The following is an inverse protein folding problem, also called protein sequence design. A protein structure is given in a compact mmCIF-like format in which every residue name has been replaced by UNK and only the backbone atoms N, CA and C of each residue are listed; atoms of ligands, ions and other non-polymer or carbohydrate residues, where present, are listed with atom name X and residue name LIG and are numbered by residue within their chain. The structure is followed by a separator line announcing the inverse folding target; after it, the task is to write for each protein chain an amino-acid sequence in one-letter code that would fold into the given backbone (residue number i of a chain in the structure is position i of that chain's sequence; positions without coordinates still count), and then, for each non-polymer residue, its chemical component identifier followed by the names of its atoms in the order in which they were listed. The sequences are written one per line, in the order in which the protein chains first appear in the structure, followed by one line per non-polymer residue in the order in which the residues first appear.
data_IF_130422167132
#
_entry.id   IF_130422167132
#
_cell.length_a   1.000
_cell.length_b   1.000
_cell.length_c   1.000
_cell.angle_alpha   90.00
_cell.angle_beta   90.00
_cell.angle_gamma   90.00
#
_symmetry.space_group_name_H-M   'P 1'
#
loop_
_entity.id
_entity.type
_entity.pdbx_description
1 polymer ?
#
# COMPACT_ATOMS: atom_id res chain seq x y z
N UNK A 1 7.78 -27.60 -1.83
CA UNK A 1 6.96 -26.54 -0.68
C UNK A 1 5.92 -25.58 -2.05
N UNK A 2 4.79 -26.15 -1.65
CA UNK A 2 3.66 -25.46 -2.31
C UNK A 2 2.67 -24.61 -1.76
N UNK A 3 2.50 -24.64 -0.59
CA UNK A 3 1.67 -24.59 0.28
C UNK A 3 1.83 -22.83 0.33
N UNK A 4 3.00 -21.82 0.49
CA UNK A 4 2.97 -20.65 1.05
C UNK A 4 2.75 -19.88 -0.14
N UNK A 5 2.74 -19.80 -1.36
CA UNK A 5 3.19 -19.01 -2.32
C UNK A 5 1.40 -18.92 -2.56
N UNK A 6 0.81 -19.95 -2.60
CA UNK A 6 -0.95 -20.05 -3.68
C UNK A 6 -1.57 -19.26 -2.21
N UNK A 7 -1.17 -19.38 -0.89
CA UNK A 7 -1.56 -18.89 -0.08
C UNK A 7 -1.88 -17.38 0.13
N UNK A 8 -0.69 -17.47 -0.16
CA UNK A 8 -0.48 -15.14 -0.21
C UNK A 8 -0.85 -14.90 -1.04
N UNK A 9 -1.41 -15.52 -2.52
CA UNK A 9 -1.68 -14.73 -3.91
C UNK A 9 -3.26 -15.28 -3.60
N UNK A 10 -3.71 -15.83 -2.47
CA UNK A 10 -5.06 -15.94 -2.35
C UNK A 10 -5.82 -15.18 -1.35
N UNK A 11 -4.75 -14.90 -0.24
CA UNK A 11 -5.09 -13.80 0.39
C UNK A 11 -4.94 -12.47 0.05
N UNK A 12 -3.96 -12.30 -0.82
CA UNK A 12 -4.11 -10.96 -1.62
C UNK A 12 -5.36 -10.85 -2.44
N UNK A 13 -5.72 -11.80 -3.24
CA UNK A 13 -6.69 -11.88 -4.09
C UNK A 13 -8.27 -11.78 -3.45
N UNK A 14 -8.40 -11.95 -1.86
CA UNK A 14 -9.25 -12.03 -1.36
C UNK A 14 -9.53 -10.47 -0.25
N UNK A 15 -8.07 -10.41 -0.56
CA UNK A 15 -8.04 -8.30 0.27
C UNK A 15 -8.50 -7.57 -0.89
N UNK A 16 -7.85 -8.07 -2.32
CA UNK A 16 -8.67 -7.39 -3.70
C UNK A 16 -9.88 -7.03 -3.44
N UNK A 17 -10.19 -8.01 -3.68
CA UNK A 17 -11.87 -8.55 -3.62
C UNK A 17 -13.19 -8.25 -2.74
N UNK A 18 -11.89 -8.17 -1.79
CA UNK A 18 -13.05 -7.46 -0.19
C UNK A 18 -12.80 -6.31 -0.57
N UNK A 19 -11.54 -5.30 -0.68
CA UNK A 19 -11.73 -4.03 -1.07
C UNK A 19 -12.53 -3.77 -2.57
N UNK A 20 -12.62 -4.41 -3.07
CA UNK A 20 -13.07 -4.01 -5.07
C UNK A 20 -14.62 -4.33 -4.52
N UNK A 21 -15.03 -5.23 -3.74
CA UNK A 21 -16.44 -5.78 -3.39
C UNK A 21 -17.26 -4.86 -2.16
N UNK A 22 -16.31 -3.87 -1.46
CA UNK A 22 -17.05 -3.08 -0.69
C UNK A 22 -16.90 -1.83 -0.93
N UNK A 23 -15.54 -1.18 -2.24
CA UNK A 23 -15.80 0.09 -2.57
C UNK A 23 -15.92 0.11 -3.89
N UNK A 24 -16.73 -0.70 -4.73
CA UNK A 24 -17.77 -0.58 -5.83
C UNK A 24 -18.77 -1.49 -5.64
N UNK A 25 -19.18 -1.67 -4.88
CA UNK A 25 -21.07 -2.03 -4.63
C UNK A 25 -21.78 -1.04 -5.24
N UNK A 26 -21.89 -1.12 -7.04
CA UNK A 26 -22.41 -0.31 -8.11
C UNK A 26 -23.82 -0.40 -8.00
N UNK A 27 -24.52 -2.15 -7.42
CA UNK A 27 -25.64 -2.68 -7.23
C UNK A 27 -26.55 -2.39 -6.30
N UNK A 28 -26.03 -2.14 -5.09
CA UNK A 28 -26.67 -1.47 -3.85
C UNK A 28 -26.69 0.08 -4.07
N UNK A 29 -26.05 0.52 -4.37
CA UNK A 29 -26.18 1.89 -4.70
C UNK A 29 -27.30 2.46 -6.08
N UNK A 30 -26.93 1.32 -7.10
CA UNK A 30 -28.25 1.37 -8.07
C UNK A 30 -29.29 1.27 -7.61
N UNK A 31 -29.85 0.17 -6.91
CA UNK A 31 -31.07 0.06 -5.73
C UNK A 31 -31.37 1.25 -5.28
N UNK A 32 -30.83 1.81 -4.43
CA UNK A 32 -31.05 2.93 -3.39
C UNK A 32 -31.48 4.27 -4.53
N UNK A 33 -30.43 4.72 -5.27
CA UNK A 33 -30.93 5.74 -6.00
C UNK A 33 -32.54 5.81 -6.85
N UNK A 34 -32.11 4.30 -7.56
CA UNK A 34 -33.51 4.06 -8.29
C UNK A 34 -34.71 4.03 -7.73
N UNK A 35 -34.51 3.45 -6.23
CA UNK A 35 -35.68 3.35 -5.04
C UNK A 35 -36.32 5.16 -4.89
N UNK A 36 -35.81 5.58 -4.90
CA UNK A 36 -36.25 7.03 -4.64
C UNK A 36 -35.86 7.14 -3.27
N UNK A 37 -35.27 6.49 -2.37
CA UNK A 37 -35.69 6.67 -1.01
C UNK A 37 -34.61 7.11 -0.78
N UNK A 38 -33.65 8.13 -1.38
CA UNK A 38 -32.33 8.71 -0.50
C UNK A 38 -33.35 10.74 -0.91
N UNK A 39 -34.57 10.64 -1.50
CA UNK A 39 -34.86 12.12 -1.44
C UNK A 39 -35.82 12.19 -0.60
N UNK A 40 -36.69 10.89 -0.05
CA UNK A 40 -37.36 11.13 1.18
C UNK A 40 -36.55 10.70 2.89
N UNK A 41 -37.01 12.05 3.24
CA UNK A 41 -36.14 12.66 5.00
C UNK A 41 -36.55 11.41 5.91
N UNK A 42 -35.84 10.81 6.03
CA UNK A 42 -36.05 9.32 7.26
C UNK A 42 -35.99 8.12 6.54
N UNK A 43 -35.89 7.25 5.42
CA UNK A 43 -35.82 6.11 4.55
C UNK A 43 -34.94 5.81 4.63
N UNK A 44 -34.08 5.82 3.73
CA UNK A 44 -32.64 5.41 3.52
C UNK A 44 -31.20 6.30 4.03
N UNK A 45 -31.98 6.82 5.05
CA UNK A 45 -30.75 8.04 5.74
C UNK A 45 -29.80 6.51 6.67
N UNK A 46 -30.51 6.25 7.46
CA UNK A 46 -29.98 5.87 8.29
C UNK A 46 -29.58 4.51 8.11
N UNK A 47 -29.77 3.97 6.59
CA UNK A 47 -28.90 2.75 6.00
C UNK A 47 -27.58 3.19 5.26
N UNK A 48 -27.95 4.44 4.82
CA UNK A 48 -26.57 4.89 3.77
C UNK A 48 -25.32 5.13 5.21
N UNK A 49 -25.95 6.07 5.78
CA UNK A 49 -24.76 6.69 7.17
C UNK A 49 -24.41 5.06 7.80
N UNK A 50 -25.33 3.82 8.02
CA UNK A 50 -24.54 2.53 8.30
C UNK A 50 -23.41 2.28 7.67
N UNK A 51 -23.94 1.98 6.40
CA UNK A 51 -23.00 1.60 5.59
C UNK A 51 -21.88 2.46 5.03
N UNK A 52 -22.08 3.67 4.69
CA UNK A 52 -21.20 4.69 4.83
C UNK A 52 -19.93 4.63 5.84
N UNK A 53 -20.66 5.20 7.06
CA UNK A 53 -19.63 5.33 8.29
C UNK A 53 -19.44 4.22 9.11
N UNK A 54 -19.24 2.77 8.90
CA UNK A 54 -19.25 1.76 9.89
C UNK A 54 -18.65 0.47 9.30
N UNK A 55 -19.61 0.10 8.34
CA UNK A 55 -19.32 -1.12 7.44
C UNK A 55 -18.29 -0.96 6.19
N UNK A 56 -18.33 -0.18 5.37
CA UNK A 56 -16.95 -0.02 4.52
C UNK A 56 -15.77 0.57 4.77
N UNK A 57 -16.01 1.85 5.83
CA UNK A 57 -14.17 1.99 6.68
C UNK A 57 -13.86 0.56 7.34
N UNK A 58 -14.75 -0.23 7.88
CA UNK A 58 -14.33 -1.85 8.54
C UNK A 58 -13.68 -2.70 7.61
N UNK A 59 -14.43 -2.65 6.43
CA UNK A 59 -14.13 -3.58 5.23
C UNK A 59 -12.46 -3.12 4.50
N UNK A 60 -12.26 -2.00 4.72
CA UNK A 60 -10.78 -1.02 3.96
C UNK A 60 -10.24 -1.19 5.17
N UNK A 61 -10.66 -1.15 6.46
CA UNK A 61 -9.10 -1.63 7.38
C UNK A 61 -9.24 -2.96 7.37
N UNK A 62 -10.41 -3.74 7.46
CA UNK A 62 -10.06 -5.25 6.96
C UNK A 62 -8.70 -5.67 6.10
N UNK A 63 -9.58 -4.88 4.64
CA UNK A 63 -8.31 -5.22 3.85
C UNK A 63 -7.24 -4.86 4.19
N UNK A 64 -6.50 -4.13 4.66
CA UNK A 64 -5.69 -3.53 4.51
C UNK A 64 -5.13 -4.09 5.67
N UNK A 65 -5.67 -4.67 6.65
CA UNK A 65 -4.87 -5.76 8.20
C UNK A 65 -4.40 -6.76 7.31
N UNK A 66 -5.23 -7.81 6.33
CA UNK A 66 -4.83 -8.52 5.46
C UNK A 66 -3.76 -8.14 5.17
N UNK A 67 -3.29 -7.22 4.16
CA UNK A 67 -2.84 -7.01 3.48
C UNK A 67 -0.88 -6.88 4.01
N UNK A 68 -1.21 -6.35 5.11
CA UNK A 68 -0.43 -5.98 6.15
C UNK A 68 0.40 -7.44 6.74
N UNK A 69 -0.81 -8.25 7.09
CA UNK A 69 -0.44 -9.56 7.75
C UNK A 69 0.03 -10.76 6.90
N UNK A 70 -0.14 -10.40 5.27
CA UNK A 70 0.15 -11.51 3.87
C UNK A 70 1.85 -10.69 3.92
N UNK A 71 1.66 -9.54 4.02
CA UNK A 71 3.34 -8.88 3.34
C UNK A 71 4.14 -9.54 4.35
N UNK A 72 4.25 -9.47 6.16
CA UNK A 72 4.57 -10.21 7.00
C UNK A 72 4.60 -11.57 6.56
N UNK A 73 4.08 -12.05 6.67
CA UNK A 73 4.28 -13.64 6.51
C UNK A 73 5.21 -13.90 4.68
N UNK A 74 4.71 -13.26 4.35
CA UNK A 74 5.61 -13.48 2.95
C UNK A 74 7.03 -13.08 3.15
N UNK A 75 7.84 -11.77 3.33
CA UNK A 75 9.17 -11.34 4.18
C UNK A 75 9.19 -12.72 4.46
N UNK A 76 8.81 -13.27 6.00
CA UNK A 76 8.93 -14.06 6.92
C UNK A 76 9.06 -15.53 5.69
N UNK A 77 8.81 -16.03 5.15
CA UNK A 77 8.43 -16.93 3.89
C UNK A 77 9.92 -16.99 3.45
N UNK A 78 10.44 -15.84 3.02
CA UNK A 78 11.18 -15.35 1.86
C UNK A 78 12.55 -14.65 2.98
N UNK A 79 12.76 -15.68 4.20
CA UNK A 79 13.79 -15.24 5.27
C UNK A 79 14.32 -13.48 5.11
N UNK A 80 13.94 -13.12 4.81
CA UNK A 80 14.39 -11.59 4.85
C UNK A 80 14.40 -10.70 5.81
N UNK A 81 15.34 -9.96 6.24
CA UNK A 81 15.72 -9.12 7.58
C UNK A 81 14.31 -8.31 7.78
N UNK A 82 14.18 -8.88 9.28
CA UNK A 82 12.79 -8.10 10.19
C UNK A 82 12.87 -6.69 10.00
N UNK A 83 13.70 -5.92 9.82
CA UNK A 83 14.04 -4.40 9.09
C UNK A 83 13.00 -3.96 8.54
N UNK A 84 12.66 -5.33 7.33
CA UNK A 84 11.56 -4.83 6.25
C UNK A 84 10.25 -5.11 6.90
N UNK A 85 10.02 -5.73 7.76
CA UNK A 85 8.45 -5.19 8.43
C UNK A 85 8.24 -4.10 8.51
N UNK A 86 9.17 -3.39 9.67
CA UNK A 86 9.03 -1.84 9.73
C UNK A 86 9.14 -1.14 8.86
N UNK A 87 9.71 -1.32 7.75
CA UNK A 87 9.82 -0.69 6.68
C UNK A 87 8.27 -0.75 5.94
N UNK A 88 8.13 -1.56 5.82
CA UNK A 88 6.83 -1.83 5.43
C UNK A 88 5.52 -1.29 6.37
N UNK A 89 5.71 -1.31 7.66
CA UNK A 89 4.46 -1.51 9.01
C UNK A 89 4.17 0.62 8.55
N UNK A 90 5.29 1.29 8.33
CA UNK A 90 5.46 2.53 8.41
C UNK A 90 4.70 2.87 7.28
N UNK A 91 5.03 2.52 5.83
CA UNK A 91 4.31 2.89 4.29
C UNK A 91 2.79 2.51 4.18
N UNK A 92 2.61 1.63 5.07
CA UNK A 92 1.39 1.07 4.95
C UNK A 92 0.27 1.90 6.32
N UNK A 93 1.14 2.43 7.44
CA UNK A 93 0.30 3.51 8.64
C UNK A 93 0.17 4.86 7.48
N UNK A 94 1.69 5.13 7.46
CA UNK A 94 1.14 6.38 6.02
C UNK A 94 -0.14 6.26 5.24
N UNK A 95 -0.02 5.47 4.50
CA UNK A 95 -1.00 4.88 3.82
C UNK A 95 -2.19 4.85 3.65
N UNK A 96 -2.39 4.39 5.03
CA UNK A 96 -3.57 3.90 5.56
C UNK A 96 -4.98 4.96 5.35
N UNK A 97 -4.63 6.46 5.63
CA UNK A 97 -5.97 7.01 5.24
C UNK A 97 -6.48 7.66 3.69
N UNK A 98 -5.48 7.17 2.80
CA UNK A 98 -5.79 7.28 1.48
C UNK A 98 -7.16 6.44 0.61
N UNK A 99 -6.80 4.88 0.61
CA UNK A 99 -7.97 3.93 0.63
C UNK A 99 -9.82 4.93 0.90
N UNK A 100 -9.63 5.64 2.21
CA UNK A 100 -10.32 6.42 2.84
C UNK A 100 -11.49 7.48 1.89
N UNK A 101 -10.07 8.28 1.37
CA UNK A 101 -10.45 9.10 0.53
C UNK A 101 -10.91 8.24 -0.69
N UNK A 102 -10.98 7.41 -1.40
CA UNK A 102 -11.41 6.58 -2.07
C UNK A 102 -12.85 6.32 -1.82
N UNK A 103 -13.20 6.21 -0.68
CA UNK A 103 -14.64 5.84 -0.26
C UNK A 103 -15.51 7.29 -0.20
N UNK A 104 -14.92 8.31 -0.99
CA UNK A 104 -15.45 9.77 -1.39
C UNK A 104 -15.85 9.67 -2.13
N UNK A 105 -15.72 8.79 -3.40
CA UNK A 105 -15.99 8.76 -4.97
C UNK A 105 -17.08 8.26 -4.81
N UNK A 106 -17.77 7.91 -3.79
CA UNK A 106 -19.01 7.27 -3.52
C UNK A 106 -20.49 8.45 -3.72
N UNK A 107 -20.08 9.63 -3.30
CA UNK A 107 -21.21 10.61 -3.15
C UNK A 107 -21.17 11.26 -4.17
N UNK A 108 -20.23 11.23 -5.62
CA UNK A 108 -20.63 11.19 -6.48
C UNK A 108 -19.35 12.70 -7.03
N UNK A 109 -18.82 12.76 -5.76
CA UNK A 109 -17.50 14.03 -5.64
C UNK A 109 -16.78 13.59 -6.10
N UNK A 110 -15.96 12.36 -6.26
CA UNK A 110 -14.43 11.98 -7.02
C UNK A 110 -14.22 13.00 -7.75
N UNK A 111 -13.44 13.88 -7.64
CA UNK A 111 -12.64 14.74 -8.65
C UNK A 111 -11.35 13.84 -8.61
N UNK A 112 -11.25 13.00 -9.90
CA UNK A 112 -10.03 12.23 -10.40
C UNK A 112 -8.83 12.93 -10.25
N UNK A 113 -8.90 14.86 -9.84
CA UNK A 113 -7.64 15.22 -9.83
C UNK A 113 -7.09 14.88 -8.46
N UNK A 114 -8.34 15.09 -7.48
CA UNK A 114 -8.28 15.03 -5.85
C UNK A 114 -7.25 13.84 -5.98
N UNK A 115 -8.07 12.54 -6.67
CA UNK A 115 -7.15 11.04 -6.07
C UNK A 115 -5.80 11.40 -6.53
N UNK A 116 -5.62 12.30 -7.61
CA UNK A 116 -3.96 12.37 -7.63
C UNK A 116 -2.99 13.02 -6.67
N UNK A 117 -3.64 14.29 -6.49
CA UNK A 117 -3.07 15.51 -5.86
C UNK A 117 -3.34 14.67 -4.18
N UNK A 118 -3.59 13.83 -3.89
CA UNK A 118 -4.19 13.40 -2.77
C UNK A 118 -3.04 12.09 -2.14
N UNK A 119 -2.69 11.88 -3.03
CA UNK A 119 -1.75 10.05 -3.34
C UNK A 119 -0.65 10.46 -2.38
N UNK A 120 -0.38 9.73 -1.52
CA UNK A 120 1.06 9.81 -0.47
C UNK A 120 1.89 8.85 -1.11
N UNK A 121 3.20 9.68 -1.05
CA UNK A 121 4.44 8.97 -1.56
C UNK A 121 4.74 7.67 -1.08
N UNK A 122 4.51 7.67 0.06
CA UNK A 122 4.76 5.91 1.11
C UNK A 122 3.64 5.02 0.35
N UNK A 123 2.40 5.48 0.09
CA UNK A 123 1.46 4.42 -0.71
C UNK A 123 2.48 3.82 -2.47
N UNK A 124 2.76 4.80 -2.84
CA UNK A 124 3.58 4.51 -4.02
C UNK A 124 4.66 3.48 -4.17
N UNK A 125 5.59 3.54 -2.84
CA UNK A 125 6.50 2.65 -2.06
C UNK A 125 6.38 1.56 -1.70
N UNK A 126 4.83 1.42 -1.22
CA UNK A 126 4.50 0.40 -0.43
C UNK A 126 4.03 -1.05 -1.68
N UNK A 127 3.02 0.37 -2.64
CA UNK A 127 2.78 -0.73 -3.80
C UNK A 127 3.73 -0.95 -4.74
N UNK A 128 4.90 -0.46 -5.14
CA UNK A 128 6.37 -0.86 -5.88
C UNK A 128 6.41 -2.46 -4.93
N UNK A 129 6.84 -1.99 -3.75
CA UNK A 129 7.80 -3.13 -2.98
C UNK A 129 6.27 -4.74 -2.74
N UNK A 130 5.39 -4.01 -2.62
CA UNK A 130 4.26 -5.60 -2.71
C UNK A 130 4.33 -5.93 -4.40
N UNK A 131 4.58 -5.49 -5.03
CA UNK A 131 4.59 -5.44 -6.79
C UNK A 131 5.43 -6.54 -7.12
N UNK A 132 7.04 -6.25 -6.23
CA UNK A 132 8.38 -6.80 -6.08
C UNK A 132 8.13 -8.05 -5.93
N UNK A 133 7.54 -8.53 -4.23
CA UNK A 133 7.18 -9.74 -2.96
C UNK A 133 6.17 -10.45 -4.15
N UNK A 134 5.78 -9.95 -4.96
CA UNK A 134 4.48 -11.49 -6.37
C UNK A 134 5.97 -12.17 -6.64
N UNK A 135 7.14 -11.55 -7.27
CA UNK A 135 7.92 -12.50 -7.90
C UNK A 135 7.95 -13.85 -7.07
N UNK A 136 8.00 -14.92 -7.77
CA UNK A 136 8.40 -16.05 -7.25
C UNK A 136 9.70 -16.78 -7.25
N UNK A 137 10.12 -16.26 -6.30
CA UNK A 137 11.51 -16.03 -5.86
C UNK A 137 12.13 -17.77 -5.50
N UNK A 138 11.19 -18.48 -5.31
CA UNK A 138 11.41 -19.63 -5.18
C UNK A 138 11.74 -20.87 -5.68
N UNK A 139 11.48 -20.55 -6.72
CA UNK A 139 11.38 -21.54 -8.13
C UNK A 139 12.56 -21.53 -8.68
N UNK A 140 13.62 -20.80 -8.22
CA UNK A 140 15.08 -20.12 -8.49
C UNK A 140 15.95 -20.32 -7.68
N UNK A 141 17.40 -20.41 -7.66
CA UNK A 141 18.49 -20.10 -6.84
C UNK A 141 18.60 -18.60 -6.77
N UNK A 142 17.54 -17.55 -6.39
CA UNK A 142 17.41 -16.92 -6.30
C UNK A 142 17.62 -15.64 -5.46
N UNK A 143 18.31 -15.02 -4.80
CA UNK A 143 18.44 -14.33 -3.42
C UNK A 143 17.25 -13.08 -3.57
N UNK A 144 16.76 -12.64 -2.99
CA UNK A 144 15.93 -11.38 -3.04
C UNK A 144 16.83 -10.18 -2.78
N UNK A 145 16.56 -9.22 -3.53
CA UNK A 145 17.36 -8.27 -3.47
C UNK A 145 18.69 -8.24 -3.64
N UNK A 146 18.64 -9.41 -5.33
CA UNK A 146 20.41 -9.71 -6.08
C UNK A 146 20.98 -10.32 -5.01
N UNK A 147 21.87 -10.42 -5.65
CA UNK A 147 23.46 -10.83 -4.72
C UNK A 147 24.61 -10.02 -4.76
N UNK A 148 24.09 -8.86 -5.10
CA UNK A 148 25.28 -7.67 -5.19
C UNK A 148 25.04 -6.78 -4.02
N UNK A 149 26.10 -6.50 -3.27
CA UNK A 149 26.18 -5.81 -2.26
C UNK A 149 25.64 -4.45 -2.61
N UNK A 150 26.09 -3.84 -3.40
CA UNK A 150 25.98 -2.31 -4.05
C UNK A 150 24.59 -2.21 -4.30
N UNK A 151 24.36 -2.77 -5.00
CA UNK A 151 22.71 -2.72 -5.49
C UNK A 151 21.32 -2.99 -4.16
N UNK A 152 21.94 -3.87 -3.23
CA UNK A 152 21.29 -4.30 -1.99
C UNK A 152 21.31 -2.30 -1.01
N UNK A 153 22.35 -2.19 -1.32
CA UNK A 153 23.04 -0.91 -0.51
C UNK A 153 21.89 0.69 -1.33
N UNK A 154 21.31 0.51 -2.41
CA UNK A 154 20.92 1.53 -3.04
C UNK A 154 19.25 1.51 -2.74
N UNK A 155 18.85 0.28 -2.84
CA UNK A 155 17.28 -0.39 -1.98
C UNK A 155 17.03 0.13 -0.63
N UNK A 156 18.57 -0.44 0.05
CA UNK A 156 17.75 0.42 1.41
C UNK A 156 17.90 1.79 1.69
N UNK A 157 18.62 2.48 0.84
CA UNK A 157 18.72 3.66 0.77
C UNK A 157 17.75 4.40 0.52
N UNK A 158 17.42 3.74 -0.40
CA UNK A 158 15.75 4.23 -1.38
C UNK A 158 14.69 4.34 -0.41
N UNK A 159 14.45 2.82 0.55
CA UNK A 159 13.53 2.52 1.13
C UNK A 159 13.39 3.57 2.46
N UNK A 160 14.86 3.54 2.74
CA UNK A 160 15.05 4.29 4.26
C UNK A 160 14.42 6.44 4.15
N UNK A 161 14.84 6.47 2.79
CA UNK A 161 14.49 7.67 1.98
C UNK A 161 12.46 7.73 2.16
N UNK A 162 12.50 6.69 1.57
CA UNK A 162 11.01 6.21 1.62
C UNK A 162 9.98 6.06 3.08
N UNK A 163 10.93 6.07 4.16
CA UNK A 163 10.19 6.07 5.38
C UNK A 163 10.55 7.36 6.23
N UNK A 164 11.27 8.08 5.77
CA UNK A 164 11.64 9.72 6.31
C UNK A 164 10.53 10.05 5.57
N UNK A 165 10.23 10.16 4.54
CA UNK A 165 9.35 10.60 3.32
C UNK A 165 7.92 10.79 3.78
N UNK A 166 7.44 9.41 4.53
CA UNK A 166 6.18 9.30 5.30
C UNK A 166 5.68 9.51 6.00
N UNK A 167 6.83 9.63 7.12
CA UNK A 167 6.68 9.81 8.55
C UNK A 167 6.66 11.71 8.26
N UNK A 168 7.72 12.11 7.18
CA UNK A 168 7.24 13.95 7.46
C UNK A 168 6.34 14.26 6.71
N UNK A 169 5.42 13.49 6.16
CA UNK A 169 4.44 13.88 4.95
C UNK A 169 3.39 13.53 5.89
N UNK A 170 3.15 12.37 6.51
CA UNK A 170 1.82 12.15 7.55
C UNK A 170 1.57 13.04 8.48
N UNK A 171 0.57 13.75 7.86
CA UNK A 171 0.01 14.35 9.56
C UNK A 171 -0.66 13.56 10.69
N UNK A 172 -0.20 13.33 11.52
CA UNK A 172 -0.54 12.71 12.66
C UNK A 172 -0.01 11.12 12.91
N UNK A 173 1.28 11.06 11.63
CA UNK A 173 1.95 9.71 11.94
C UNK A 173 2.21 9.05 13.72
N UNK A 174 2.56 10.41 14.03
CA UNK A 174 2.89 10.20 15.55
C UNK A 174 1.88 9.61 16.59
N UNK A 175 0.65 10.09 16.02
CA UNK A 175 -0.96 9.39 16.74
C UNK A 175 -0.95 8.12 17.67
N UNK A 176 -0.69 7.13 16.56
CA UNK A 176 -0.82 5.78 16.51
C UNK A 176 0.43 5.03 17.42
N UNK A 177 1.63 5.36 17.31
CA UNK A 177 2.94 4.68 17.92
C UNK A 177 3.03 5.46 19.50
N UNK A 178 2.19 6.78 19.90
CA UNK A 178 1.88 7.18 20.61
C UNK A 178 1.15 6.38 21.77
N UNK A 179 0.18 5.88 21.12
CA UNK A 179 -0.94 5.21 21.85
C UNK A 179 -0.75 4.00 22.18
N UNK A 180 0.03 3.03 21.16
CA UNK A 180 0.76 2.06 21.08
C UNK A 180 1.47 1.92 22.41
N UNK A 181 2.20 2.84 22.67
CA UNK A 181 3.69 2.70 23.75
C UNK A 181 2.80 3.53 25.02
N UNK A 182 1.55 3.62 24.67
CA UNK A 182 1.51 4.91 25.94
C UNK A 182 2.06 5.78 26.52
N UNK A 183 2.78 6.33 25.75
CA UNK A 183 3.81 7.75 25.89
C UNK A 183 2.58 8.97 24.77
N UNK A 184 2.61 9.84 25.72
CA UNK A 184 2.02 10.69 24.59
C UNK A 184 3.11 11.68 24.04
N UNK A 185 4.00 11.84 24.29
CA UNK A 185 5.33 12.57 23.93
C UNK A 185 5.22 12.71 22.63
N UNK A 186 5.53 11.10 22.51
CA UNK A 186 5.95 10.69 20.98
C UNK A 186 5.77 11.23 20.34
N UNK A 187 3.90 11.46 20.38
CA UNK A 187 3.35 12.39 19.16
C UNK A 187 3.75 13.24 18.74
N UNK A 188 3.76 14.33 20.27
CA UNK A 188 4.69 15.52 19.95
C UNK A 188 5.92 16.11 19.21
N UNK A 189 6.43 15.09 19.89
CA UNK A 189 8.00 14.66 18.90
C UNK A 189 8.20 14.55 17.45
N UNK A 190 7.64 13.45 17.10
CA UNK A 190 7.15 13.57 15.97
C UNK A 190 7.04 14.99 15.00
N UNK A 191 6.03 15.22 15.28
CA UNK A 191 4.98 16.60 15.03
C UNK A 191 5.91 17.48 14.67
N UNK A 192 6.81 17.86 16.02
CA UNK A 192 8.22 18.81 15.94
C UNK A 192 9.34 18.65 14.97
N UNK A 193 9.10 17.23 14.42
CA UNK A 193 10.71 16.88 13.85
C UNK A 193 10.42 16.68 12.37
N UNK A 194 8.70 16.29 11.96
CA UNK A 194 7.97 16.58 10.66
C UNK A 194 8.38 17.45 9.70
N UNK A 195 8.29 18.97 10.22
CA UNK A 195 8.30 20.11 9.17
C UNK A 195 10.19 20.01 8.98
N UNK A 196 10.81 19.70 9.63
CA UNK A 196 12.32 19.94 9.30
C UNK A 196 12.68 18.10 8.70
N UNK A 197 12.01 17.52 9.17
CA UNK A 197 12.36 16.09 8.16
C UNK A 197 12.00 16.93 6.10
N UNK A 198 10.74 17.04 6.41
CA UNK A 198 9.79 17.77 5.16
C UNK A 198 11.11 18.95 4.17
N UNK A 199 11.35 19.59 5.17
CA UNK A 199 12.48 20.48 4.44
C UNK A 199 13.83 19.78 3.77
N UNK A 200 14.40 18.88 5.00
CA UNK A 200 15.74 18.42 4.59
C UNK A 200 15.18 17.48 3.20
N UNK A 201 14.80 16.64 3.11
CA UNK A 201 14.12 15.77 2.13
C UNK A 201 13.37 16.29 0.62
N UNK A 202 13.24 17.07 0.92
CA UNK A 202 12.79 18.16 -0.27
C UNK A 202 14.20 18.84 -1.18
N UNK A 203 15.08 18.49 -0.21
CA UNK A 203 16.37 19.03 -1.11
C UNK A 203 16.19 20.64 -1.32
N UNK A 204 15.26 21.59 -1.31
CA UNK A 204 15.27 22.85 -1.49
C UNK A 204 14.34 23.09 -3.30
N UNK A 205 13.93 21.77 -3.59
CA UNK A 205 12.95 21.74 -4.80
C UNK A 205 11.33 22.62 -4.13
N UNK A 206 11.13 22.68 -3.35
CA UNK A 206 9.77 22.98 -3.13
C UNK A 206 8.47 22.19 -3.64
N UNK A 207 9.08 20.60 -3.91
CA UNK A 207 8.16 20.06 -4.23
C UNK A 207 8.64 18.44 -4.24
N UNK A 208 7.78 17.53 -4.40
CA UNK A 208 7.44 16.08 -3.85
C UNK A 208 8.69 15.23 -5.21
N UNK A 209 8.96 16.21 -5.94
CA UNK A 209 10.26 15.70 -7.09
C UNK A 209 11.26 14.80 -6.82
N UNK A 210 12.10 15.00 -5.63
CA UNK A 210 12.99 14.15 -5.06
C UNK A 210 12.60 12.97 -4.39
N UNK A 211 11.04 13.45 -4.07
CA UNK A 211 10.45 11.57 -3.37
C UNK A 211 10.43 10.75 -4.57
N UNK A 212 9.51 11.31 -6.01
CA UNK A 212 9.44 10.96 -6.91
C UNK A 212 10.71 9.96 -7.73
N UNK A 213 12.22 10.55 -7.78
CA UNK A 213 13.32 10.33 -8.00
C UNK A 213 13.88 9.11 -7.85
N UNK A 214 13.71 9.17 -6.09
CA UNK A 214 14.07 7.83 -5.49
C UNK A 214 13.26 6.81 -5.56
N UNK A 215 11.89 7.26 -5.84
CA UNK A 215 10.46 6.03 -6.21
C UNK A 215 11.32 5.29 -7.78
N UNK A 216 11.63 6.09 -8.47
CA UNK A 216 12.29 5.57 -9.86
C UNK A 216 13.66 4.59 -9.43
N UNK A 217 14.11 5.53 -8.90
CA UNK A 217 16.08 4.97 -8.64
C UNK A 217 15.40 3.31 -7.64
N UNK A 218 14.34 3.24 -7.07
CA UNK A 218 14.04 2.05 -5.95
C UNK A 218 13.60 1.18 -6.92
N UNK A 219 12.68 1.62 -7.37
CA UNK A 219 11.82 0.91 -9.20
C UNK A 219 13.02 0.19 -10.06
N UNK A 220 14.01 0.84 -10.24
CA UNK A 220 15.05 0.49 -11.19
C UNK A 220 15.75 -0.37 -10.63
N UNK A 221 16.39 -0.45 -9.36
CA UNK A 221 17.24 -1.11 -8.41
C UNK A 221 16.63 -2.27 -8.15
N UNK A 222 15.08 -2.55 -7.91
CA UNK A 222 14.45 -3.76 -7.42
C UNK A 222 14.40 -4.43 -8.93
N UNK A 223 14.29 -3.69 -10.02
CA UNK A 223 14.58 -4.80 -11.91
C UNK A 223 15.30 -5.15 -11.80
N UNK A 224 16.50 -4.37 -11.54
CA UNK A 224 18.05 -5.03 -11.87
C UNK A 224 18.81 -5.82 -10.70
N UNK A 225 17.74 -6.04 -9.84
CA UNK A 225 18.16 -7.13 -8.81
C UNK A 225 17.77 -8.59 -9.60
N UNK A 226 16.57 -8.30 -10.69
CA UNK A 226 15.72 -10.02 -10.86
C UNK A 226 17.04 -10.22 -11.91
N UNK A 227 16.89 -11.40 -11.87
CA UNK A 227 17.04 -12.53 -13.05
C UNK A 227 17.17 -12.33 -14.45
N UNK A 228 17.73 -12.38 -15.44
CA UNK A 228 17.20 -12.09 -16.67
C UNK A 228 15.77 -13.02 -16.93
N UNK A 229 15.84 -13.95 -16.25
CA UNK A 229 14.85 -15.13 -16.65
C UNK A 229 13.74 -14.92 -15.83
N UNK A 230 13.10 -13.78 -14.80
CA UNK A 230 12.17 -13.56 -14.57
C UNK A 230 12.16 -12.34 -15.30
N UNK A 231 12.93 -11.42 -15.44
CA UNK A 231 12.23 -10.59 -16.64
C UNK A 231 11.81 -10.81 -17.43
N UNK A 232 12.34 -11.96 -18.39
CA UNK A 232 11.53 -12.57 -19.48
C UNK A 232 10.32 -13.17 -19.10
N UNK A 233 10.04 -13.67 -17.81
CA UNK A 233 8.16 -14.01 -17.37
C UNK A 233 7.53 -12.89 -17.02
N UNK A 234 8.01 -11.46 -16.83
CA UNK A 234 7.15 -10.64 -17.01
C UNK A 234 6.86 -9.73 -17.82
N UNK A 235 7.80 -10.39 -18.75
CA UNK A 235 7.61 -10.36 -20.65
C UNK A 235 6.63 -11.05 -21.30
N UNK A 236 6.63 -12.39 -20.51
CA UNK A 236 5.92 -13.43 -21.19
C UNK A 236 4.38 -13.30 -20.69
N UNK A 237 3.41 -13.44 -22.00
CA UNK A 237 2.10 -13.51 -21.69
C UNK A 237 1.82 -14.91 -20.84
N UNK A 238 0.61 -14.60 -19.93
CA UNK A 238 0.03 -15.39 -18.78
C UNK A 238 -0.58 -16.30 -19.44
N UNK A 239 0.42 -17.09 -20.40
CA UNK A 239 -0.12 -18.74 -21.12
C UNK A 239 -0.17 -19.98 -19.51
N UNK A 240 -0.88 -20.60 -19.25
CA UNK A 240 -0.74 -21.50 -18.57
C UNK A 240 -0.17 -22.38 -19.11
N UNK A 241 1.10 -22.82 -19.06
CA UNK A 241 1.66 -24.27 -19.49
C UNK A 241 1.55 -25.22 -19.20
N UNK A 242 0.04 -25.99 -20.20
CA UNK A 242 -0.15 -27.10 -20.08
C UNK A 242 -1.65 -26.85 -21.28
N UNK A 243 -1.23 -26.64 -22.32
CA UNK A 243 -2.24 -27.22 -23.83
C UNK A 243 -1.16 -27.84 -24.30
N UNK A 244 -0.09 -28.41 -24.50
CA UNK A 244 -0.12 -29.44 -25.00
C UNK A 244 0.31 -31.08 -24.83
N UNK A 245 -0.89 -31.78 -25.09
CA UNK A 245 -0.57 -32.99 -25.38
C UNK A 245 -1.42 -33.13 -26.48
#
# INVERSE_FOLDING_TARGET
MFAGRYLWWMLIAVAIFLFFSMCFDYVTWAIVAISGCAEIAGSCGPIVITMSGAIKPAGIGLAGAIMVLCTFARLRYLSVNWLWAAVVLVWFSASAAFPGILAGGWTGQLRPEMVLESLPVAFLFVTVFCSYLVIAFEEGKTVPFGQWAWLRAVIWIAAGYGVLAAIAETAGFGALPARMLGMPWIASAIAELQPRLAAILDLGTGSMLPAYAVLAVLVAALLASLPPREVARLAAPFMLRGTRH
#
